data_IF_574561902967
#
_entry.id   IF_574561902967
#
_cell.length_a   1.000
_cell.length_b   1.000
_cell.length_c   1.000
_cell.angle_alpha   90.00
_cell.angle_beta   90.00
_cell.angle_gamma   90.00
#
_symmetry.space_group_name_H-M   'P 1'
#
loop_
_entity.id
_entity.type
_entity.pdbx_description
1 polymer ?
#
# COMPACT_ATOMS: atom_id res chain seq x y z
N UNK A 1 -5.80 57.32 -7.11
CA UNK A 1 -4.43 57.17 -8.45
C UNK A 1 -4.29 55.74 -8.66
N UNK A 2 -5.47 54.92 -8.93
CA UNK A 2 -5.13 54.53 -10.55
C UNK A 2 -4.03 53.35 -10.15
N UNK A 3 -3.93 52.05 -11.08
CA UNK A 3 -5.04 51.35 -11.94
C UNK A 3 -4.77 49.71 -12.23
N UNK A 4 -5.55 49.08 -11.96
CA UNK A 4 -5.87 48.21 -13.10
C UNK A 4 -5.50 47.62 -14.10
N UNK A 5 -4.87 46.17 -14.18
CA UNK A 5 -4.71 45.28 -14.88
C UNK A 5 -4.27 44.27 -15.32
N UNK A 6 -4.74 42.97 -15.68
CA UNK A 6 -5.67 43.29 -16.80
C UNK A 6 -6.12 41.22 -16.89
N UNK A 7 -7.20 40.89 -17.21
CA UNK A 7 -7.44 39.37 -17.38
C UNK A 7 -7.08 38.78 -18.64
N UNK A 8 -6.03 37.75 -18.82
CA UNK A 8 -5.65 36.92 -19.86
C UNK A 8 -5.67 35.65 -19.10
N UNK A 9 -7.01 35.54 -19.53
CA UNK A 9 -7.19 33.37 -19.80
C UNK A 9 -8.51 33.25 -20.39
N UNK A 10 -8.71 33.39 -21.40
CA UNK A 10 -10.01 32.55 -22.04
C UNK A 10 -10.13 32.78 -23.70
N UNK A 11 -8.69 31.56 -24.40
CA UNK A 11 -8.65 31.22 -25.46
C UNK A 11 -7.68 29.48 -25.47
N UNK A 12 -7.55 29.21 -24.42
CA UNK A 12 -7.14 27.61 -24.37
C UNK A 12 -7.86 26.87 -23.57
N UNK A 13 -8.57 27.36 -22.99
CA UNK A 13 -10.27 26.60 -22.28
C UNK A 13 -10.95 26.03 -23.26
N UNK A 14 -11.08 26.46 -24.32
CA UNK A 14 -12.56 26.48 -25.35
C UNK A 14 -11.49 25.08 -26.70
N UNK A 15 -10.04 25.28 -26.77
CA UNK A 15 -9.99 24.36 -27.99
C UNK A 15 -9.59 23.04 -27.17
N UNK A 16 -9.85 22.67 -25.93
CA UNK A 16 -9.25 21.52 -25.04
C UNK A 16 -10.90 20.70 -25.27
N UNK A 17 -11.98 21.67 -25.11
CA UNK A 17 -13.41 21.47 -25.32
C UNK A 17 -14.02 20.72 -26.49
N UNK A 18 -13.84 21.16 -27.31
CA UNK A 18 -14.29 20.62 -28.93
C UNK A 18 -13.32 19.66 -29.45
N UNK A 19 -11.76 19.35 -28.56
CA UNK A 19 -11.05 18.23 -29.09
C UNK A 19 -11.99 16.71 -27.96
N UNK A 20 -12.19 17.12 -27.02
CA UNK A 20 -13.42 16.51 -25.97
C UNK A 20 -14.31 15.85 -26.70
N UNK A 21 -15.43 16.89 -27.42
CA UNK A 21 -16.92 16.38 -28.03
C UNK A 21 -16.16 15.63 -29.56
N UNK A 22 -15.15 15.52 -30.16
CA UNK A 22 -15.19 14.99 -31.48
C UNK A 22 -14.29 13.63 -30.96
N UNK A 23 -13.98 13.67 -30.02
CA UNK A 23 -13.19 12.29 -29.62
C UNK A 23 -14.53 11.25 -29.17
N UNK A 24 -16.04 11.77 -28.35
CA UNK A 24 -16.87 11.22 -28.00
C UNK A 24 -17.68 10.71 -29.11
N UNK A 25 -17.90 11.43 -30.04
CA UNK A 25 -18.76 10.69 -31.27
C UNK A 25 -17.98 10.22 -31.92
N UNK A 26 -16.73 9.97 -32.17
CA UNK A 26 -15.90 8.30 -32.44
C UNK A 26 -16.28 7.55 -32.05
N UNK A 27 -16.19 7.20 -30.57
CA UNK A 27 -16.72 6.06 -30.02
C UNK A 27 -18.17 5.51 -29.94
N UNK A 28 -19.17 6.37 -30.43
CA UNK A 28 -20.56 6.24 -30.51
C UNK A 28 -20.48 4.91 -32.15
N UNK A 29 -19.33 4.94 -32.80
CA UNK A 29 -19.17 4.30 -33.82
C UNK A 29 -18.71 2.15 -33.36
N UNK A 30 -18.17 2.50 -31.95
CA UNK A 30 -16.99 1.12 -31.93
C UNK A 30 -18.86 -0.05 -31.48
N UNK A 31 -19.49 0.71 -30.85
CA UNK A 31 -20.83 -0.24 -30.44
C UNK A 31 -21.32 -1.03 -32.01
N UNK A 32 -21.29 -0.56 -32.86
CA UNK A 32 -21.88 -1.23 -34.13
C UNK A 32 -20.75 -2.71 -34.59
N UNK A 33 -19.67 -2.70 -34.60
CA UNK A 33 -18.58 -3.60 -34.55
C UNK A 33 -19.16 -5.14 -33.54
N UNK A 34 -19.70 -4.65 -32.39
CA UNK A 34 -20.04 -6.18 -31.40
C UNK A 34 -20.95 -6.77 -32.49
N UNK A 35 -21.97 -6.36 -32.41
CA UNK A 35 -22.88 -6.72 -33.26
C UNK A 35 -22.84 -7.37 -34.33
N UNK A 36 -21.80 -6.84 -35.55
CA UNK A 36 -21.78 -7.68 -36.75
C UNK A 36 -20.64 -8.57 -36.28
N UNK A 37 -19.82 -8.88 -35.39
CA UNK A 37 -19.16 -10.42 -35.09
C UNK A 37 -20.28 -11.20 -34.23
N UNK A 38 -21.39 -11.03 -33.55
CA UNK A 38 -22.29 -11.65 -32.86
C UNK A 38 -22.79 -12.07 -34.46
N UNK A 39 -23.54 -11.78 -35.57
CA UNK A 39 -24.22 -11.88 -36.48
C UNK A 39 -23.43 -13.39 -37.31
N UNK A 40 -22.01 -13.10 -37.41
CA UNK A 40 -21.05 -14.19 -38.05
C UNK A 40 -20.51 -15.55 -37.05
N UNK A 41 -21.72 -16.01 -36.38
CA UNK A 41 -21.40 -17.44 -35.59
C UNK A 41 -19.87 -17.54 -35.02
N UNK A 42 -18.95 -16.33 -34.77
CA UNK A 42 -17.52 -17.29 -34.04
C UNK A 42 -17.67 -17.09 -32.71
N UNK A 43 -18.04 -18.55 -32.06
CA UNK A 43 -18.16 -18.80 -30.77
C UNK A 43 -16.92 -19.40 -30.55
N UNK A 44 -15.91 -18.93 -29.81
CA UNK A 44 -14.80 -19.22 -29.04
C UNK A 44 -13.78 -18.17 -29.35
N UNK A 45 -13.10 -18.14 -28.35
CA UNK A 45 -12.05 -17.54 -27.32
C UNK A 45 -12.25 -16.78 -26.48
N UNK A 46 -12.46 -17.26 -24.90
CA UNK A 46 -12.24 -16.68 -23.68
C UNK A 46 -10.71 -16.46 -23.64
N UNK A 47 -10.46 -15.07 -24.24
CA UNK A 47 -8.61 -14.55 -24.18
C UNK A 47 -8.37 -13.46 -25.17
N UNK A 48 -9.43 -12.24 -24.72
CA UNK A 48 -9.05 -10.87 -25.31
C UNK A 48 -8.32 -10.33 -24.16
N UNK A 49 -7.21 -10.52 -24.23
CA UNK A 49 -6.11 -9.44 -23.82
C UNK A 49 -6.46 -7.99 -24.10
N UNK A 50 -7.00 -6.77 -24.02
CA UNK A 50 -7.37 -5.74 -24.14
C UNK A 50 -5.62 -4.99 -23.90
N UNK A 51 -4.93 -5.65 -24.90
CA UNK A 51 -3.45 -4.52 -24.92
C UNK A 51 -3.68 -2.98 -24.59
N UNK A 52 -4.20 -2.68 -23.49
CA UNK A 52 -4.20 -1.27 -22.47
C UNK A 52 -2.80 -0.45 -23.19
N UNK A 53 -3.52 1.06 -22.98
CA UNK A 53 -2.98 2.19 -23.14
C UNK A 53 -1.94 2.36 -22.05
N UNK A 54 -0.70 2.63 -22.26
CA UNK A 54 0.17 2.55 -20.74
C UNK A 54 -0.09 4.10 -20.00
N UNK A 55 -0.61 3.70 -19.11
CA UNK A 55 -0.89 4.86 -18.35
C UNK A 55 -3.04 4.84 -17.88
N UNK A 56 -3.08 3.58 -18.22
CA UNK A 56 -5.16 3.31 -17.56
C UNK A 56 -4.89 2.85 -16.44
N UNK A 57 -5.32 3.24 -14.94
CA UNK A 57 -5.27 2.37 -14.10
C UNK A 57 -6.32 1.52 -13.51
N UNK A 58 -6.36 0.32 -13.44
CA UNK A 58 -7.40 -0.84 -13.36
C UNK A 58 -7.81 -1.31 -12.61
N UNK A 59 -9.07 -1.44 -11.94
CA UNK A 59 -9.69 -2.25 -10.57
C UNK A 59 -10.29 -3.35 -10.75
N UNK A 60 -8.97 -4.29 -10.17
CA UNK A 60 -9.53 -5.81 -10.30
C UNK A 60 -10.20 -5.76 -8.90
N UNK A 61 -11.03 -7.19 -9.77
CA UNK A 61 -12.09 -7.73 -8.78
C UNK A 61 -11.97 -9.12 -7.88
N UNK A 62 -11.64 -9.42 -6.79
CA UNK A 62 -11.29 -10.65 -6.10
C UNK A 62 -12.86 -10.64 -5.20
N UNK A 63 -13.64 -11.85 -5.56
CA UNK A 63 -14.68 -12.53 -5.07
C UNK A 63 -15.08 -13.49 -4.29
N UNK A 64 -15.48 -13.63 -3.48
CA UNK A 64 -15.96 -14.96 -3.09
C UNK A 64 -17.35 -15.18 -1.92
N UNK A 65 -17.73 -16.18 -1.66
CA UNK A 65 -18.99 -15.94 -0.87
C UNK A 65 -19.07 -15.39 0.68
N UNK A 66 -17.79 -14.62 1.05
CA UNK A 66 -17.74 -13.85 2.52
C UNK A 66 -17.38 -12.35 1.52
N UNK A 67 -16.76 -12.21 1.10
CA UNK A 67 -15.67 -10.91 0.90
C UNK A 67 -16.16 -10.54 -0.83
N UNK A 68 -16.10 -9.28 -0.85
CA UNK A 68 -15.62 -8.53 -2.33
C UNK A 68 -14.53 -7.83 -1.63
N UNK A 69 -13.28 -7.87 -2.71
CA UNK A 69 -12.01 -7.15 -2.54
C UNK A 69 -11.71 -6.05 -3.85
N UNK A 70 -11.23 -5.18 -3.89
CA UNK A 70 -10.53 -4.28 -5.08
C UNK A 70 -9.33 -4.16 -4.88
N UNK A 71 -8.51 -4.22 -6.03
CA UNK A 71 -7.00 -3.38 -6.02
C UNK A 71 -6.77 -3.02 -7.42
N UNK A 72 -6.44 -1.59 -7.23
CA UNK A 72 -5.47 -1.02 -8.14
C UNK A 72 -4.76 -0.81 -8.91
N UNK A 73 -4.28 -0.94 -10.13
CA UNK A 73 -2.76 -1.36 -10.99
C UNK A 73 -1.95 -0.50 -10.64
N UNK A 74 -2.73 0.61 -10.21
CA UNK A 74 -1.54 1.93 -9.56
C UNK A 74 -0.58 1.53 -7.89
N UNK A 75 0.41 1.10 -7.80
CA UNK A 75 0.77 1.08 -6.63
C UNK A 75 0.70 -0.59 -6.08
N UNK A 76 -0.56 -1.52 -7.53
CA UNK A 76 -1.04 -2.58 -6.45
C UNK A 76 -2.05 -1.86 -5.50
N UNK A 77 -2.31 -1.30 -5.10
CA UNK A 77 -3.12 -0.91 -3.93
C UNK A 77 -4.35 -1.32 -3.26
N UNK A 78 -4.20 -2.27 -2.91
CA UNK A 78 -5.71 -1.91 -1.85
C UNK A 78 -7.00 -1.41 -2.04
N UNK A 79 -7.92 -1.33 -2.86
CA UNK A 79 -8.87 -0.28 -2.71
C UNK A 79 -10.08 -0.68 -2.12
N UNK A 80 -10.65 -1.47 -2.08
CA UNK A 80 -11.69 -1.95 -1.02
C UNK A 80 -12.05 -3.08 -0.23
N UNK A 81 -12.52 -3.61 0.92
CA UNK A 81 -12.60 -5.02 1.71
C UNK A 81 -13.93 -4.87 1.90
N UNK A 82 -14.91 -5.40 1.24
CA UNK A 82 -16.27 -5.03 1.82
C UNK A 82 -16.79 -6.64 1.84
N UNK A 83 -17.45 -6.70 2.89
CA UNK A 83 -18.24 -8.22 3.12
C UNK A 83 -19.54 -8.30 2.32
N UNK A 84 -20.59 -9.35 2.46
CA UNK A 84 -21.81 -9.03 1.80
C UNK A 84 -22.87 -8.66 2.02
N UNK A 85 -23.00 -8.06 3.24
CA UNK A 85 -23.90 -6.85 4.00
C UNK A 85 -23.35 -5.83 3.58
N UNK A 86 -22.37 -5.57 2.84
CA UNK A 86 -21.65 -3.98 1.79
C UNK A 86 -20.95 -3.19 2.80
N UNK A 87 -20.86 -3.48 4.70
CA UNK A 87 -19.46 -3.19 5.13
C UNK A 87 -18.24 -2.98 4.41
N UNK A 88 -17.80 -1.60 4.40
CA UNK A 88 -16.32 -1.60 4.20
C UNK A 88 -15.38 -1.64 5.53
N UNK A 89 -14.20 -2.27 5.24
CA UNK A 89 -13.28 -2.12 6.14
C UNK A 89 -12.41 -1.91 6.24
N UNK A 90 -11.87 -1.09 4.68
CA UNK A 90 -10.70 -0.23 4.64
C UNK A 90 -11.04 1.24 4.20
N UNK A 91 -10.04 1.78 4.90
CA UNK A 91 -10.73 2.96 5.00
C UNK A 91 -10.01 3.66 3.53
N UNK A 92 -11.19 4.80 3.11
CA UNK A 92 -11.79 5.14 1.64
C UNK A 92 -10.96 6.25 1.08
N UNK A 93 -9.65 6.80 1.94
CA UNK A 93 -9.17 7.89 1.17
C UNK A 93 -9.65 9.22 1.41
N UNK A 94 -9.80 9.82 2.12
CA UNK A 94 -9.99 10.97 2.37
C UNK A 94 -9.17 12.12 2.39
N UNK A 95 -9.00 12.89 1.14
CA UNK A 95 -7.69 13.97 1.10
C UNK A 95 -7.93 15.41 2.42
N UNK A 96 -8.90 15.17 2.89
CA UNK A 96 -8.43 16.06 4.54
C UNK A 96 -7.53 15.41 5.73
N UNK A 97 -7.37 13.96 5.46
CA UNK A 97 -6.70 13.26 6.18
C UNK A 97 -5.62 12.45 5.43
N UNK A 98 -6.16 11.71 5.16
CA UNK A 98 -4.85 10.38 3.61
C UNK A 98 -5.59 10.71 2.80
N UNK A 99 -5.25 10.92 1.75
CA UNK A 99 -5.78 9.84 0.42
C UNK A 99 -5.41 8.81 -0.46
N UNK A 100 -4.51 8.50 0.40
CA UNK A 100 -4.72 6.85 0.05
C UNK A 100 -4.80 5.68 1.01
N UNK A 101 -5.24 4.51 0.90
CA UNK A 101 -5.57 3.47 1.50
C UNK A 101 -4.99 2.48 1.84
N UNK A 102 -4.03 1.81 0.76
CA UNK A 102 -3.11 0.82 1.34
C UNK A 102 -2.25 0.68 0.68
N UNK A 103 -1.09 1.23 0.76
CA UNK A 103 -0.09 1.49 0.05
C UNK A 103 0.78 0.33 0.14
N UNK A 104 1.46 -0.37 -0.91
CA UNK A 104 2.70 -1.10 -0.94
C UNK A 104 4.01 -0.59 -0.80
N UNK A 105 4.87 -1.20 -0.31
CA UNK A 105 6.28 -0.55 -0.17
C UNK A 105 7.45 -1.56 -0.35
N UNK A 106 8.09 -1.15 -1.52
CA UNK A 106 9.29 -1.08 -1.98
C UNK A 106 10.02 -0.36 -3.21
N UNK A 107 11.07 -0.77 -2.62
CA UNK A 107 12.51 -0.84 -2.40
C UNK A 107 12.44 -0.76 -0.90
N UNK A 108 12.08 0.52 -0.30
CA UNK A 108 12.58 1.44 1.07
C UNK A 108 11.19 0.96 2.05
N UNK A 109 11.36 1.22 2.81
CA UNK A 109 10.42 1.49 4.15
C UNK A 109 10.28 3.08 4.55
N UNK A 110 9.22 3.53 4.41
CA UNK A 110 9.55 5.06 4.98
C UNK A 110 10.51 6.02 4.37
N UNK A 111 10.80 6.67 4.98
CA UNK A 111 11.92 8.02 4.72
C UNK A 111 13.55 7.35 4.91
N UNK A 112 14.10 8.08 3.87
CA UNK A 112 15.72 8.23 3.67
C UNK A 112 16.10 9.93 4.53
N UNK A 113 17.02 9.60 5.00
CA UNK A 113 17.83 10.83 4.90
C UNK A 113 18.40 11.91 3.89
N UNK A 114 17.68 13.10 3.68
CA UNK A 114 17.53 13.84 2.61
C UNK A 114 17.16 12.89 1.69
N UNK A 115 16.06 12.15 1.22
CA UNK A 115 15.61 11.58 0.18
C UNK A 115 16.89 10.18 -0.35
N UNK A 116 18.04 10.19 0.18
CA UNK A 116 19.19 9.85 -0.37
C UNK A 116 19.73 8.79 0.89
N UNK A 117 20.50 7.55 -0.44
CA UNK A 117 21.30 6.77 0.26
C UNK A 117 22.35 6.55 -0.80
N UNK A 118 23.24 5.42 -0.49
CA UNK A 118 24.68 5.29 -1.11
C UNK A 118 24.42 3.61 -1.33
N UNK A 119 25.04 3.55 -2.63
CA UNK A 119 25.61 2.11 -3.25
C UNK A 119 26.82 2.48 -4.02
N UNK A 120 28.00 1.23 -3.86
CA UNK A 120 29.11 1.16 -4.30
C UNK A 120 29.45 2.95 -4.52
N UNK A 121 29.66 3.06 -3.41
CA UNK A 121 30.21 4.82 -3.86
C UNK A 121 29.20 5.95 -4.55
N UNK A 122 28.14 5.44 -4.70
CA UNK A 122 27.42 6.32 -5.12
C UNK A 122 26.38 6.90 -4.81
N UNK A 123 25.78 8.09 -4.77
CA UNK A 123 24.83 8.41 -4.13
C UNK A 123 23.42 8.33 -5.07
N UNK A 124 22.03 7.89 -4.58
CA UNK A 124 20.94 7.77 -5.35
C UNK A 124 20.08 8.46 -4.93
N UNK A 125 18.74 9.14 -5.52
CA UNK A 125 17.38 9.56 -4.46
C UNK A 125 16.32 8.39 -4.64
N UNK A 126 15.69 8.70 -3.53
CA UNK A 126 14.42 7.46 -3.58
C UNK A 126 13.22 8.14 -2.96
N UNK A 127 12.23 8.46 -3.06
CA UNK A 127 11.00 8.95 -2.56
C UNK A 127 11.01 8.16 -1.38
N UNK A 128 9.66 8.49 0.07
CA UNK A 128 9.16 8.03 1.08
C UNK A 128 8.69 6.53 0.63
N UNK A 129 8.82 5.31 0.89
CA UNK A 129 7.73 4.52 0.98
C UNK A 129 8.82 3.42 -0.35
N UNK A 130 10.15 4.40 -0.88
CA UNK A 130 10.12 3.70 -2.60
C UNK A 130 9.11 4.42 -3.63
N UNK A 131 9.03 3.29 -4.95
CA UNK A 131 8.21 3.71 -6.04
C UNK A 131 7.12 2.95 -6.28
N UNK A 132 7.00 1.55 -5.54
CA UNK A 132 6.25 0.68 -6.53
C UNK A 132 4.36 1.20 -5.90
N UNK A 133 4.25 2.24 -5.12
CA UNK A 133 2.93 2.65 -4.72
C UNK A 133 2.44 3.79 -5.99
N UNK A 134 3.86 4.09 -6.73
CA UNK A 134 3.52 4.86 -6.97
C UNK A 134 4.02 4.50 -9.21
N UNK A 135 4.25 3.50 -8.78
CA UNK A 135 4.18 2.25 -10.54
C UNK A 135 2.84 2.16 -10.64
N UNK A 136 2.61 1.86 -12.28
CA UNK A 136 1.51 0.69 -12.66
C UNK A 136 2.34 -0.54 -12.70
N UNK A 137 1.34 -1.41 -12.29
CA UNK A 137 1.63 -3.22 -11.67
C UNK A 137 0.89 -3.78 -13.20
N UNK A 138 1.59 -4.49 -14.34
CA UNK A 138 1.00 -5.53 -14.99
C UNK A 138 0.03 -6.46 -14.19
N UNK A 139 -1.07 -6.38 -14.62
CA UNK A 139 -1.53 -8.05 -13.97
C UNK A 139 -1.31 -9.64 -15.28
N UNK A 140 -0.32 -10.47 -14.48
CA UNK A 140 0.45 -11.42 -14.73
C UNK A 140 -1.03 -12.48 -14.51
N UNK A 141 -1.88 -12.21 -13.60
CA UNK A 141 -3.08 -13.66 -13.22
C UNK A 141 -4.06 -12.95 -12.99
N UNK A 142 -5.21 -12.74 -13.52
CA UNK A 142 -6.46 -12.18 -12.39
C UNK A 142 -7.37 -13.66 -12.76
N UNK A 143 -7.95 -13.79 -11.60
CA UNK A 143 -9.20 -15.13 -11.24
C UNK A 143 -10.24 -14.46 -10.39
N UNK A 144 -11.48 -14.91 -9.92
CA UNK A 144 -12.42 -14.66 -9.72
C UNK A 144 -11.47 -14.51 -7.41
N UNK A 145 -10.50 -15.17 -7.25
CA UNK A 145 -10.02 -15.30 -5.78
C UNK A 145 -8.44 -15.32 -5.79
N UNK A 146 -7.81 -14.85 -7.11
CA UNK A 146 -6.68 -14.40 -7.15
C UNK A 146 -5.82 -13.54 -8.11
N UNK A 147 -5.36 -12.58 -7.47
CA UNK A 147 -4.59 -11.76 -8.62
C UNK A 147 -3.09 -11.68 -8.62
N UNK A 148 -2.34 -12.02 -9.39
CA UNK A 148 -0.85 -11.48 -9.51
C UNK A 148 -0.25 -10.30 -10.07
N UNK A 149 -0.16 -9.20 -9.49
CA UNK A 149 0.42 -8.19 -10.54
C UNK A 149 2.21 -8.02 -10.28
N UNK A 150 2.43 -7.68 -11.38
CA UNK A 150 4.05 -7.83 -11.50
C UNK A 150 4.68 -6.13 -12.29
N UNK A 151 5.48 -6.11 -11.30
CA UNK A 151 6.38 -4.89 -11.89
C UNK A 151 8.07 -5.26 -12.02
N UNK A 152 8.35 -5.28 -13.07
CA UNK A 152 10.11 -4.97 -13.84
C UNK A 152 10.68 -3.66 -13.61
N UNK A 153 12.32 -4.17 -13.15
CA UNK A 153 12.89 -2.79 -13.03
C UNK A 153 12.53 -2.16 -14.71
N UNK A 154 13.18 -0.95 -14.66
CA UNK A 154 13.09 -0.33 -15.98
C UNK A 154 14.31 0.77 -15.47
N UNK A 155 14.92 1.80 -17.06
CA UNK A 155 15.38 2.89 -16.91
C UNK A 155 15.27 3.59 -15.63
N UNK A 156 14.21 4.28 -15.58
CA UNK A 156 12.93 5.02 -14.79
C UNK A 156 13.56 4.36 -13.31
N UNK A 157 12.94 3.67 -12.98
CA UNK A 157 13.56 2.77 -11.19
C UNK A 157 14.86 2.06 -11.49
N UNK A 158 16.07 2.51 -12.20
CA UNK A 158 17.34 1.89 -12.23
C UNK A 158 17.80 3.30 -11.97
N UNK A 159 17.24 4.74 -11.97
CA UNK A 159 18.09 5.56 -11.73
C UNK A 159 17.82 5.83 -10.65
N UNK A 160 16.69 5.67 -9.63
CA UNK A 160 16.53 5.47 -8.34
C UNK A 160 16.91 4.10 -7.48
N UNK A 161 17.45 3.14 -8.18
CA UNK A 161 17.18 1.29 -7.45
C UNK A 161 18.09 1.08 -8.90
N UNK A 162 19.29 0.95 -8.78
CA UNK A 162 20.13 0.41 -10.00
C UNK A 162 20.27 -1.45 -9.79
N UNK A 163 19.36 -2.02 -9.93
CA UNK A 163 18.94 -3.33 -9.71
C UNK A 163 18.07 -3.85 -10.64
N UNK A 164 18.60 -4.73 -11.20
CA UNK A 164 17.81 -5.61 -12.17
C UNK A 164 17.01 -6.65 -11.54
N UNK A 165 15.19 -6.34 -11.19
CA UNK A 165 14.50 -7.13 -10.58
C UNK A 165 13.24 -7.65 -11.44
N UNK A 166 12.57 -8.50 -10.62
CA UNK A 166 11.38 -8.32 -10.67
C UNK A 166 10.37 -8.31 -9.54
N UNK A 167 9.54 -8.25 -9.07
CA UNK A 167 8.35 -7.76 -7.92
C UNK A 167 7.50 -8.13 -8.37
N UNK A 168 6.79 -9.21 -7.78
CA UNK A 168 5.42 -9.61 -7.86
C UNK A 168 4.83 -9.31 -6.39
N UNK A 169 3.53 -8.70 -6.58
CA UNK A 169 2.53 -8.69 -5.42
C UNK A 169 1.03 -9.55 -5.76
N UNK A 170 1.15 -10.68 -4.88
CA UNK A 170 -0.20 -11.53 -5.06
C UNK A 170 -0.79 -10.71 -3.85
N UNK A 171 -2.22 -10.83 -4.60
CA UNK A 171 -3.74 -11.19 -3.56
C UNK A 171 -4.19 -12.54 -3.52
N UNK A 172 -4.64 -13.24 -2.64
CA UNK A 172 -5.42 -14.57 -2.75
C UNK A 172 -6.39 -14.58 -1.57
N UNK A 173 -7.43 -14.44 -2.26
CA UNK A 173 -8.73 -14.45 -1.22
C UNK A 173 -9.38 -16.00 -0.68
N UNK A 174 -9.27 -16.50 0.46
CA UNK A 174 -9.79 -17.33 0.62
C UNK A 174 -10.27 -17.31 1.98
N UNK A 175 -11.73 -17.97 1.86
CA UNK A 175 -12.86 -17.45 2.80
C UNK A 175 -13.04 -16.02 3.16
N UNK A 176 -12.84 -16.06 4.87
CA UNK A 176 -12.82 -13.92 5.30
C UNK A 176 -11.49 -13.50 5.20
N UNK A 177 -10.48 -14.33 4.49
CA UNK A 177 -9.06 -13.90 4.93
C UNK A 177 -8.60 -13.82 3.38
N UNK A 178 -7.70 -12.12 3.51
CA UNK A 178 -6.91 -12.34 2.11
C UNK A 178 -5.54 -12.12 2.35
N UNK A 179 -4.80 -12.80 1.49
CA UNK A 179 -3.20 -13.29 2.00
C UNK A 179 -2.47 -12.46 0.54
N UNK A 180 -1.32 -11.80 1.40
CA UNK A 180 -1.38 -10.56 0.43
C UNK A 180 0.83 -11.10 0.02
N UNK A 181 1.21 -11.60 -0.65
CA UNK A 181 2.37 -11.99 -0.49
C UNK A 181 3.09 -11.03 -1.43
N UNK A 182 4.71 -10.71 -1.09
CA UNK A 182 5.59 -9.91 -1.75
C UNK A 182 6.45 -10.89 -2.43
N UNK A 183 7.00 -11.32 -4.05
CA UNK A 183 7.92 -11.96 -4.13
C UNK A 183 8.63 -11.05 -4.89
N UNK A 184 9.75 -11.16 -4.67
CA UNK A 184 11.52 -10.63 -5.43
C UNK A 184 12.42 -11.02 -5.91
N UNK A 185 12.60 -10.99 -7.09
CA UNK A 185 13.46 -11.82 -7.88
C UNK A 185 14.92 -10.98 -8.18
N UNK A 186 15.65 -11.59 -7.41
CA UNK A 186 17.47 -10.59 -8.32
C UNK A 186 18.09 -10.90 -9.23
N UNK A 187 17.67 -10.21 -10.69
CA UNK A 187 17.97 -10.78 -11.41
C UNK A 187 19.65 -10.04 -12.17
N UNK A 188 20.12 -9.31 -10.80
CA UNK A 188 21.37 -8.46 -10.98
C UNK A 188 22.39 -9.29 -10.72
N UNK A 189 23.86 -9.14 -10.92
CA UNK A 189 25.00 -10.07 -10.71
C UNK A 189 25.55 -9.76 -9.04
N UNK A 190 25.02 -8.52 -8.27
CA UNK A 190 25.31 -8.09 -6.88
C UNK A 190 24.12 -8.47 -6.15
N UNK A 191 24.71 -8.56 -4.67
CA UNK A 191 23.38 -8.69 -3.57
C UNK A 191 22.49 -7.47 -3.86
N UNK A 192 21.38 -7.48 -3.65
CA UNK A 192 20.12 -6.59 -3.73
C UNK A 192 19.80 -6.35 -2.24
N UNK A 193 19.77 -5.25 -2.11
CA UNK A 193 19.10 -4.63 -0.56
C UNK A 193 17.64 -3.96 -0.64
N UNK A 194 16.83 -4.46 -0.05
CA UNK A 194 15.61 -3.96 0.08
C UNK A 194 14.74 -3.96 1.42
N UNK A 195 13.66 -3.43 1.65
CA UNK A 195 12.47 -3.88 2.45
C UNK A 195 11.40 -3.49 1.83
N UNK A 196 10.35 -4.56 2.38
CA UNK A 196 8.69 -4.85 1.56
C UNK A 196 7.98 -4.57 2.98
N UNK A 197 6.73 -3.96 2.52
CA UNK A 197 5.72 -3.70 3.44
C UNK A 197 4.61 -3.07 3.05
N UNK A 198 3.46 -3.48 4.07
CA UNK A 198 1.88 -3.17 3.41
C UNK A 198 1.83 -1.89 4.79
N UNK A 199 1.01 -0.66 4.03
CA UNK A 199 0.91 0.33 4.65
C UNK A 199 -1.38 0.48 4.76
N UNK A 200 -1.90 -0.93 5.05
CA UNK A 200 -3.36 -0.65 4.83
C UNK A 200 -3.89 0.09 5.84
N UNK A 201 -4.34 1.29 6.19
CA UNK A 201 -5.98 1.77 7.16
C UNK A 201 -7.26 1.24 6.48
N UNK A 202 -7.55 1.03 7.79
CA UNK A 202 -8.57 0.56 8.67
C UNK A 202 -9.48 1.33 8.58
N UNK A 203 -10.67 1.20 8.79
CA UNK A 203 -11.91 2.30 8.75
C UNK A 203 -11.99 2.46 10.36
N UNK A 204 -12.48 3.48 11.42
CA UNK A 204 -12.66 2.81 12.49
C UNK A 204 -13.74 4.61 12.49
N UNK A 205 -14.87 3.91 13.40
CA UNK A 205 -15.18 2.56 13.79
C UNK A 205 -15.82 1.49 12.60
N UNK A 206 -15.81 0.97 12.50
CA UNK A 206 -16.56 -0.78 11.69
C UNK A 206 -18.10 -0.72 11.97
N UNK A 207 -18.34 -0.22 12.80
CA UNK A 207 -19.82 -0.27 13.09
C UNK A 207 -21.11 0.86 13.69
N UNK A 208 -21.79 1.17 13.28
CA UNK A 208 -22.44 2.88 13.78
C UNK A 208 -22.66 2.74 15.43
N UNK A 209 -22.46 3.42 15.20
CA UNK A 209 -22.96 4.30 17.21
C UNK A 209 -21.68 3.77 17.47
N UNK A 210 -20.88 3.75 17.55
CA UNK A 210 -18.94 3.35 18.01
C UNK A 210 -18.27 4.54 17.87
N UNK A 211 -17.65 4.74 18.65
CA UNK A 211 -16.70 6.29 18.53
C UNK A 211 -15.35 4.97 18.35
N UNK A 212 -13.79 6.24 17.79
CA UNK A 212 -12.56 5.53 17.83
C UNK A 212 -11.86 4.92 19.18
N UNK A 213 -12.18 5.41 20.06
CA UNK A 213 -11.89 5.27 21.35
C UNK A 213 -12.39 3.91 21.65
N UNK A 214 -13.64 3.60 21.08
CA UNK A 214 -14.34 2.61 21.64
C UNK A 214 -13.88 0.86 21.18
N UNK A 215 -12.46 0.76 20.23
CA UNK A 215 -11.92 -0.19 19.48
C UNK A 215 -10.26 -0.22 20.40
N UNK A 216 -9.45 -0.81 20.25
CA UNK A 216 -8.42 -1.27 20.38
C UNK A 216 -7.72 -1.91 19.47
N UNK A 217 -6.19 -1.84 19.78
CA UNK A 217 -5.58 -3.17 18.76
C UNK A 217 -5.50 -4.08 19.81
N UNK A 218 -5.81 -5.65 19.83
CA UNK A 218 -5.32 -6.52 20.74
C UNK A 218 -4.29 -7.62 20.43
N UNK A 219 -3.53 -7.71 20.84
CA UNK A 219 -2.30 -8.24 20.45
C UNK A 219 -2.45 -9.74 20.71
N UNK A 220 -2.15 -11.12 20.12
CA UNK A 220 -2.37 -12.76 20.34
C UNK A 220 -0.95 -13.12 21.49
N UNK A 221 -0.19 -12.46 21.37
CA UNK A 221 0.89 -13.07 22.68
C UNK A 221 1.48 -12.28 23.67
N UNK A 222 1.24 -12.37 25.30
CA UNK A 222 1.42 -11.78 26.04
C UNK A 222 3.17 -11.48 26.40
N UNK A 223 2.73 -10.39 26.57
CA UNK A 223 4.41 -9.04 26.81
C UNK A 223 4.05 -8.02 26.29
N UNK A 224 5.23 -7.50 26.42
CA UNK A 224 4.83 -5.96 25.65
C UNK A 224 6.20 -5.66 24.67
N UNK A 225 6.15 -5.52 23.74
CA UNK A 225 6.62 -5.37 22.33
C UNK A 225 7.54 -4.55 22.67
N UNK A 226 8.81 -4.28 21.94
CA UNK A 226 9.77 -3.16 21.98
C UNK A 226 9.25 -1.46 20.45
N UNK A 227 9.08 -0.43 21.83
CA UNK A 227 8.74 0.48 21.03
C UNK A 227 10.60 1.02 20.04
N UNK A 228 10.36 1.25 18.83
CA UNK A 228 11.48 1.84 18.36
C UNK A 228 11.66 3.28 18.20
N UNK A 229 12.84 3.31 18.53
CA UNK A 229 13.00 4.83 18.84
C UNK A 229 13.19 5.25 17.58
N UNK A 230 11.97 6.78 17.39
CA UNK A 230 12.32 7.66 16.40
C UNK A 230 12.75 8.86 16.81
N UNK A 231 13.33 10.25 16.28
CA UNK A 231 13.69 11.33 16.21
C UNK A 231 11.99 12.85 15.67
N UNK A 232 11.90 13.66 15.88
CA UNK A 232 10.57 14.16 15.25
C UNK A 232 10.21 13.90 13.79
N UNK A 233 11.55 14.02 13.16
CA UNK A 233 11.53 14.10 11.51
C UNK A 233 11.38 12.19 11.16
N UNK A 234 11.23 11.57 11.73
CA UNK A 234 10.42 10.19 11.96
C UNK A 234 11.84 9.69 11.31
N UNK A 235 12.94 9.47 11.67
CA UNK A 235 14.01 8.33 11.56
C UNK A 235 14.62 7.92 12.80
N UNK A 236 15.18 6.94 12.30
CA UNK A 236 15.25 5.76 13.47
C UNK A 236 16.65 6.91 14.43
N UNK A 237 16.44 6.92 16.05
CA UNK A 237 17.15 7.58 16.64
C UNK A 237 18.39 6.61 17.72
N UNK A 238 17.73 5.14 17.66
CA UNK A 238 18.57 4.12 18.35
C UNK A 238 17.76 4.45 19.90
N UNK A 239 16.87 4.86 20.55
CA UNK A 239 16.68 5.38 21.56
C UNK A 239 15.16 4.51 22.18
N UNK A 240 15.12 3.08 21.58
CA UNK A 240 14.66 2.38 21.60
C UNK A 240 13.64 1.94 23.43
N UNK A 241 12.59 1.42 23.58
CA UNK A 241 12.13 1.64 24.67
C UNK A 241 10.92 0.35 24.85
N UNK A 242 10.70 -0.13 26.03
CA UNK A 242 9.87 -1.02 26.11
C UNK A 242 8.24 -0.46 25.84
N UNK A 243 7.30 -1.18 25.26
CA UNK A 243 5.95 -0.05 25.09
C UNK A 243 5.27 -0.80 25.89
N UNK A 244 4.28 -0.49 26.75
CA UNK A 244 3.42 -1.03 27.84
C UNK A 244 2.08 -1.06 27.23
N UNK A 245 1.52 -2.44 26.84
CA UNK A 245 0.18 -2.49 26.10
C UNK A 245 -0.83 -2.98 28.04
N UNK A 246 -1.82 -2.66 27.94
CA UNK A 246 -2.65 -2.79 28.66
C UNK A 246 -3.27 -3.87 29.95
N UNK A 247 -3.73 -4.64 30.24
CA UNK A 247 -4.12 -5.52 30.57
C UNK A 247 -4.66 -6.53 29.22
N UNK A 248 -4.01 -7.78 29.24
CA UNK A 248 -4.41 -8.76 28.42
C UNK A 248 -3.61 -8.16 26.62
N UNK A 249 -2.62 -7.48 26.74
CA UNK A 249 -2.33 -7.30 25.31
C UNK A 249 -2.80 -6.22 24.42
N UNK A 250 -3.39 -5.21 24.91
CA UNK A 250 -4.32 -4.18 24.46
C UNK A 250 -3.67 -3.06 24.12
N UNK A 251 -3.78 -2.30 22.82
CA UNK A 251 -3.60 -0.81 22.97
C UNK A 251 -4.81 -0.34 22.91
N UNK A 252 -5.17 0.26 23.80
CA UNK A 252 -6.70 1.19 23.44
C UNK A 252 -6.56 2.44 22.54
N UNK A 253 -7.00 2.81 21.42
CA UNK A 253 -7.61 3.69 20.61
C UNK A 253 -7.26 5.13 21.16
N UNK A 254 -6.85 6.17 20.78
CA UNK A 254 -6.91 7.50 21.12
C UNK A 254 -6.06 8.26 20.00
N UNK A 255 -7.04 9.09 19.61
CA UNK A 255 -6.39 10.23 18.71
C UNK A 255 -5.17 11.00 18.82
N UNK A 256 -4.88 10.73 20.06
CA UNK A 256 -3.41 11.62 21.01
C UNK A 256 -2.38 10.65 20.49
N UNK A 257 -2.53 9.31 20.51
CA UNK A 257 -1.55 8.49 20.27
C UNK A 257 -0.74 8.78 19.31
N UNK A 258 -0.74 9.56 17.95
CA UNK A 258 -0.32 9.20 16.81
C UNK A 258 0.10 10.91 16.55
N UNK A 259 0.21 11.89 17.55
CA UNK A 259 0.31 13.40 17.57
C UNK A 259 1.93 13.55 18.13
N UNK A 260 3.05 11.98 17.89
CA UNK A 260 3.93 11.85 17.41
C UNK A 260 4.84 10.85 16.25
N UNK A 261 3.45 11.19 15.46
CA UNK A 261 3.74 10.15 13.91
C UNK A 261 3.60 8.72 14.10
N UNK A 262 4.26 7.87 13.48
CA UNK A 262 3.57 6.24 13.37
C UNK A 262 4.29 5.55 15.11
N UNK A 263 3.64 4.65 15.53
CA UNK A 263 4.66 3.99 16.81
C UNK A 263 5.06 2.89 15.62
N UNK A 264 5.90 2.76 15.95
CA UNK A 264 6.91 1.14 15.27
C UNK A 264 7.23 0.34 16.29
N UNK A 265 6.60 -0.78 16.31
CA UNK A 265 6.95 -2.09 16.67
C UNK A 265 8.24 -2.99 16.73
N UNK A 266 8.80 -3.64 17.89
CA UNK A 266 9.36 -5.27 17.51
C UNK A 266 9.47 -5.51 18.26
N UNK A 267 9.45 -7.09 18.41
CA UNK A 267 9.29 -7.99 19.29
C UNK A 267 8.10 -8.49 19.64
N UNK A 268 7.01 -7.58 19.06
CA UNK A 268 5.91 -8.00 19.20
C UNK A 268 4.96 -9.12 18.41
N UNK A 269 4.01 -9.55 19.04
CA UNK A 269 3.25 -10.47 18.81
C UNK A 269 2.75 -10.76 16.73
N UNK A 270 3.01 -11.80 16.32
CA UNK A 270 2.88 -11.63 14.81
C UNK A 270 1.60 -11.41 14.40
N UNK A 271 0.52 -11.79 15.21
CA UNK A 271 -0.57 -10.54 14.62
C UNK A 271 -1.37 -10.09 15.45
N UNK A 272 -2.12 -8.97 15.13
CA UNK A 272 -2.87 -7.89 16.21
C UNK A 272 -4.03 -8.37 15.80
N UNK A 273 -5.63 -7.57 16.41
CA UNK A 273 -6.96 -8.00 16.18
C UNK A 273 -7.00 -6.51 16.37
N UNK A 274 -7.47 -5.52 15.47
CA UNK A 274 -8.47 -4.18 15.48
C UNK A 274 -10.20 -4.48 15.65
N UNK A 275 -10.54 -4.50 17.45
CA UNK A 275 -11.77 -4.78 18.07
C UNK A 275 -12.40 -3.62 18.64
N UNK A 276 -13.52 -4.00 19.40
CA UNK A 276 -13.94 -3.31 20.33
C UNK A 276 -14.68 -4.28 21.20
N UNK A 277 -15.07 -4.16 22.30
CA UNK A 277 -15.71 -4.92 22.91
C UNK A 277 -17.60 -4.59 23.16
N UNK A 278 -17.98 -3.82 22.56
CA UNK A 278 -19.16 -2.86 22.48
C UNK A 278 -19.66 -3.12 20.96
N UNK A 279 -18.42 -3.90 20.05
CA UNK A 279 -19.02 -4.30 18.36
C UNK A 279 -18.98 -5.71 18.27
N UNK A 280 -19.14 -6.52 17.29
CA UNK A 280 -19.18 -7.42 16.66
C UNK A 280 -18.01 -8.02 15.83
N UNK A 281 -17.82 -6.63 15.02
CA UNK A 281 -16.73 -6.76 13.70
C UNK A 281 -15.36 -6.37 14.13
N UNK A 282 -14.59 -7.08 13.37
CA UNK A 282 -13.26 -7.11 13.86
C UNK A 282 -12.50 -7.57 12.42
N UNK A 283 -10.83 -6.83 12.58
CA UNK A 283 -10.02 -6.90 11.73
C UNK A 283 -8.76 -7.32 12.10
N UNK A 284 -8.22 -8.75 11.94
CA UNK A 284 -7.26 -9.67 12.38
C UNK A 284 -6.06 -8.89 10.80
N UNK A 285 -5.14 -8.82 11.32
CA UNK A 285 -3.57 -8.54 10.44
C UNK A 285 -2.45 -9.80 10.98
N UNK A 286 -2.01 -10.60 10.65
CA UNK A 286 -1.34 -11.72 10.53
C UNK A 286 -0.15 -11.40 9.94
N UNK A 287 1.33 -11.07 10.20
CA UNK A 287 2.27 -10.90 9.44
C UNK A 287 4.01 -11.84 10.14
N UNK A 288 3.47 -12.70 10.34
CA UNK A 288 4.56 -13.88 10.58
C UNK A 288 6.11 -14.05 10.36
N UNK A 289 6.68 -13.20 9.04
CA UNK A 289 7.77 -12.96 8.64
C UNK A 289 8.05 -11.23 8.67
N UNK A 290 7.35 -10.14 9.18
CA UNK A 290 7.78 -8.96 9.16
C UNK A 290 8.33 -9.13 10.78
N UNK A 291 9.49 -7.89 10.74
CA UNK A 291 9.96 -7.72 12.14
C UNK A 291 9.58 -6.19 12.75
N UNK A 292 8.47 -5.85 12.01
CA UNK A 292 8.08 -4.51 12.68
C UNK A 292 6.18 -4.18 12.28
N UNK A 293 6.00 -3.46 13.13
CA UNK A 293 4.65 -3.27 12.92
C UNK A 293 4.65 -1.61 12.81
N UNK A 294 4.41 -0.98 11.90
CA UNK A 294 3.22 0.63 12.25
C UNK A 294 2.51 1.01 12.30
N UNK A 295 1.72 1.63 13.10
CA UNK A 295 0.65 1.59 14.14
C UNK A 295 0.49 3.27 13.63
N UNK A 296 -0.44 3.87 12.68
CA UNK A 296 -0.40 5.19 12.16
C UNK A 296 -1.69 5.54 11.73
N UNK A 297 -2.24 6.80 12.45
CA UNK A 297 -2.99 7.77 11.43
C UNK A 297 -2.56 9.19 11.39
N UNK A 298 -3.72 10.17 10.48
CA UNK A 298 -2.81 11.83 10.33
C UNK A 298 -2.81 12.19 11.76
N UNK A 299 -1.79 12.72 12.37
CA UNK A 299 -1.29 13.62 13.65
C UNK A 299 -2.22 14.58 13.56
N UNK A 300 -2.28 14.96 14.82
CA UNK A 300 -3.10 15.97 15.13
C UNK A 300 -4.70 16.02 14.83
N UNK A 301 -5.22 14.65 14.44
CA UNK A 301 -6.45 15.39 13.41
C UNK A 301 -7.37 13.97 14.58
N UNK A 302 -9.12 13.67 14.19
CA UNK A 302 -9.65 12.95 14.30
C UNK A 302 -10.22 12.31 13.26
N UNK A 303 -8.81 11.44 12.68
CA UNK A 303 -9.16 10.70 11.05
C UNK A 303 -9.92 9.29 11.62
N UNK A 304 -11.21 9.01 10.72
CA UNK A 304 -11.80 7.74 11.25
C UNK A 304 -10.93 6.71 11.02
N UNK A 305 -9.97 6.55 10.67
CA UNK A 305 -9.08 5.15 10.92
C UNK A 305 -7.84 5.04 11.64
N UNK A 306 -7.36 3.73 11.36
CA UNK A 306 -5.76 3.11 11.71
C UNK A 306 -4.99 2.08 10.94
N UNK A 307 -3.96 2.89 10.56
CA UNK A 307 -3.14 2.22 9.53
C UNK A 307 -2.51 0.95 10.83
N UNK A 308 -2.38 -0.30 10.08
CA UNK A 308 -1.51 -1.86 10.75
C UNK A 308 -0.84 -2.20 9.84
N UNK A 309 0.48 -1.50 9.98
CA UNK A 309 1.71 -2.01 8.87
C UNK A 309 2.39 -2.94 9.17
N UNK A 310 2.76 -3.89 8.64
CA UNK A 310 3.53 -4.93 9.06
C UNK A 310 4.63 -4.41 8.10
N UNK A 311 5.85 -4.58 8.44
CA UNK A 311 7.17 -3.85 7.73
C UNK A 311 8.49 -5.19 8.03
N UNK A 312 9.33 -5.28 6.86
CA UNK A 312 10.37 -6.15 7.06
C UNK A 312 12.02 -5.46 7.38
N UNK A 313 11.51 -3.97 6.92
CA UNK A 313 12.58 -3.51 7.40
C UNK A 313 11.85 -1.76 7.87
N UNK A 314 13.35 -0.90 8.69
CA UNK A 314 13.19 0.12 9.23
C UNK A 314 13.13 1.62 8.15
N UNK A 315 13.01 2.71 8.32
CA UNK A 315 13.92 4.07 8.03
C UNK A 315 15.33 3.82 8.47
N UNK A 316 15.78 4.86 7.53
CA UNK A 316 16.95 5.54 7.82
C UNK A 316 17.24 6.02 9.65
N UNK A 317 18.88 6.10 9.51
CA UNK A 317 18.73 6.33 10.94
C UNK A 317 19.23 7.81 10.55
N UNK A 318 18.83 8.88 11.52
CA UNK A 318 18.86 10.26 11.71
C UNK A 318 19.71 10.78 11.51
N UNK A 319 20.14 11.56 10.09
CA UNK A 319 21.36 12.31 10.26
C UNK A 319 22.25 11.69 9.19
N UNK A 320 22.03 10.44 8.75
CA UNK A 320 22.85 9.51 7.77
C UNK A 320 22.46 9.40 7.07
N UNK A 321 23.18 9.30 5.20
CA UNK A 321 23.23 8.85 4.02
C UNK A 321 23.82 7.38 4.08
N UNK A 322 22.56 6.71 4.65
CA UNK A 322 23.49 4.91 4.53
C UNK A 322 23.89 4.65 3.46
N UNK A 323 24.65 3.71 3.08
CA UNK A 323 24.75 2.84 2.57
C UNK A 323 23.82 1.70 2.37
N UNK A 324 23.39 1.34 1.40
CA UNK A 324 21.97 0.13 1.68
C UNK A 324 22.82 -0.90 2.07
N UNK A 325 23.98 -1.33 1.63
CA UNK A 325 24.86 -2.24 2.44
C UNK A 325 24.80 -2.86 3.46
N UNK A 326 25.07 -1.15 4.27
CA UNK A 326 25.37 -1.56 5.94
C UNK A 326 23.97 -1.85 6.94
N UNK A 327 22.61 -1.32 6.10
CA UNK A 327 21.12 -1.19 7.11
C UNK A 327 21.37 -2.20 7.39
N UNK A 328 21.41 -3.11 8.47
CA UNK A 328 21.35 -4.21 9.20
C UNK A 328 19.98 -4.83 9.21
N UNK A 329 18.52 -3.80 8.73
CA UNK A 329 17.17 -4.33 9.10
C UNK A 329 16.76 -4.67 7.21
N UNK A 330 17.55 -4.45 5.95
CA UNK A 330 17.15 -4.63 4.81
C UNK A 330 17.18 -6.06 4.62
N UNK A 331 16.79 -6.90 3.64
CA UNK A 331 16.64 -8.07 3.15
C UNK A 331 17.92 -7.78 2.38
N UNK A 332 19.00 -8.95 2.34
CA UNK A 332 20.24 -9.08 1.52
C UNK A 332 19.93 -10.39 0.87
N UNK A 333 19.17 -9.87 -0.83
CA UNK A 333 18.66 -10.73 -1.69
C UNK A 333 20.49 -11.22 -2.31
N UNK A 334 20.64 -13.05 -2.50
CA UNK A 334 22.38 -12.88 -3.57
C UNK A 334 21.29 -12.61 -4.63
N UNK A 335 22.58 -12.91 -5.74
CA UNK A 335 22.04 -12.44 -7.12
C UNK A 335 21.55 -14.03 -7.57
N UNK A 336 20.52 -13.92 -8.83
CA UNK A 336 19.64 -15.25 -9.04
C UNK A 336 18.99 -15.58 -7.81
N UNK A 337 18.72 -15.16 -7.00
CA UNK A 337 17.89 -15.70 -5.81
C UNK A 337 16.06 -15.35 -5.77
N UNK A 338 15.74 -15.25 -5.29
CA UNK A 338 14.06 -15.00 -5.04
C UNK A 338 13.88 -14.86 -3.32
N UNK A 339 13.16 -13.86 -2.55
CA UNK A 339 12.40 -13.83 -1.60
C UNK A 339 11.25 -13.40 -1.89
N UNK A 340 10.65 -14.15 0.08
CA UNK A 340 8.67 -14.13 -0.46
C UNK A 340 8.47 -13.85 0.52
N UNK A 341 7.68 -13.13 0.86
CA UNK A 341 6.82 -12.69 2.45
C UNK A 341 5.21 -12.42 2.18
N UNK A 342 4.57 -13.16 3.18
CA UNK A 342 3.59 -12.88 3.48
C UNK A 342 2.63 -12.44 4.43
N UNK A 343 1.89 -11.37 4.38
CA UNK A 343 1.18 -11.31 5.79
C UNK A 343 -0.41 -11.58 5.11
N UNK A 344 -1.17 -11.24 6.22
CA UNK A 344 -3.02 -11.46 5.57
C UNK A 344 -3.72 -10.46 6.92
N UNK A 345 -5.18 -10.32 6.11
CA UNK A 345 -5.83 -9.36 6.48
C UNK A 345 -7.33 -10.31 6.95
N UNK A 346 -7.53 -10.77 8.12
CA UNK A 346 -8.63 -11.57 8.21
C UNK A 346 -10.01 -10.83 9.02
N UNK A 347 -11.09 -10.73 7.93
CA UNK A 347 -12.62 -9.45 8.38
C UNK A 347 -13.39 -10.68 8.86
N UNK A 348 -14.16 -10.39 10.00
CA UNK A 348 -15.30 -10.54 11.38
C UNK A 348 -16.18 -9.92 11.40
#
# INVERSE_FOLDING_TARGET
>A
MAAVSGIHSSKKSAELWDTGIAFLEKIRGAGKLDAALRENGIRGCSGFFHRLRKGECMIYTLENDSLKVQVNSHGGELWSIQTKDGVEYLWQGDETYWKDRALNLFPYIARLTEGKYMLDGKTYEMPIHGFVNSSDLEAEEHTAQRLVLKLTDSENTREMYPFAFVYWLTYELVGNKLNVTFAVENNDKKVMYFGVGGHPGFAVPLEKGLAFEDYCLQFEAPGNPIRVGFSEDCFVNGEDSEFILSDGGKLPLAHNLFDQDAIVLTDMAKAVTLCSEKGTRSVRVSYPQMNFLGIWHMPFTDAPYVCIEPWSALPSRKGRIEDLSEQPNLVHLPAGKRYENTWSIEIF
#
